data_IF_799911255785
#
_entry.id   IF_799911255785
#
_cell.length_a   1.000
_cell.length_b   1.000
_cell.length_c   1.000
_cell.angle_alpha   90.00
_cell.angle_beta   90.00
_cell.angle_gamma   90.00
#
_symmetry.space_group_name_H-M   'P 1'
#
loop_
_entity.id
_entity.type
_entity.pdbx_description
1 polymer ?
#
# COMPACT_ATOMS: atom_id res chain seq x y z
N UNK A 1 10.46 -15.97 -31.73
CA UNK A 1 11.49 -15.73 -30.55
C UNK A 1 12.18 -14.98 -30.91
N UNK A 2 11.68 -13.39 -30.38
CA UNK A 2 12.67 -12.33 -30.60
C UNK A 2 14.11 -12.66 -29.83
N UNK A 3 15.52 -12.62 -31.05
CA UNK A 3 17.03 -12.39 -30.27
C UNK A 3 16.95 -11.28 -30.51
N UNK A 4 16.50 -10.91 -28.85
CA UNK A 4 17.39 -9.72 -27.99
C UNK A 4 18.89 -9.36 -28.68
N UNK A 5 18.75 -8.17 -29.37
CA UNK A 5 20.30 -7.91 -30.05
C UNK A 5 21.08 -7.01 -28.99
N UNK A 6 22.43 -7.64 -28.99
CA UNK A 6 23.26 -6.92 -27.85
C UNK A 6 23.47 -5.59 -28.49
N UNK A 7 23.55 -5.25 -29.40
CA UNK A 7 23.75 -4.29 -29.70
C UNK A 7 22.84 -2.62 -29.08
N UNK A 8 21.31 -3.41 -29.03
CA UNK A 8 20.15 -2.27 -28.27
C UNK A 8 20.36 -2.18 -26.89
N UNK A 9 20.80 -3.69 -25.98
CA UNK A 9 21.34 -3.75 -24.90
C UNK A 9 22.78 -3.09 -24.25
N UNK A 10 23.82 -3.04 -25.17
CA UNK A 10 24.40 -1.55 -25.48
C UNK A 10 24.49 -0.26 -25.35
N UNK A 11 23.87 0.29 -26.11
CA UNK A 11 23.19 1.12 -26.83
C UNK A 11 22.27 1.58 -25.65
N UNK A 12 21.66 0.81 -25.04
CA UNK A 12 20.68 1.27 -23.68
C UNK A 12 21.57 1.64 -22.75
N UNK A 13 23.34 1.14 -22.25
CA UNK A 13 23.76 1.02 -21.30
C UNK A 13 24.24 2.68 -21.32
N UNK A 14 24.35 2.68 -22.90
CA UNK A 14 25.31 4.25 -22.73
C UNK A 14 24.07 5.65 -22.59
N UNK A 15 22.84 5.05 -23.09
CA UNK A 15 22.00 5.86 -22.62
C UNK A 15 21.55 6.30 -21.10
N UNK A 16 21.66 5.23 -20.29
CA UNK A 16 21.85 5.75 -18.94
C UNK A 16 22.77 6.19 -18.41
N UNK A 17 23.91 6.46 -19.11
CA UNK A 17 24.84 7.44 -18.75
C UNK A 17 26.25 6.45 -18.71
N UNK A 18 26.21 5.53 -18.89
CA UNK A 18 27.31 4.20 -18.93
C UNK A 18 27.23 3.34 -17.79
N UNK A 19 28.34 2.80 -17.90
CA UNK A 19 28.52 1.16 -17.11
C UNK A 19 28.76 1.75 -15.26
N UNK A 20 29.54 2.95 -15.50
CA UNK A 20 30.17 3.83 -14.79
C UNK A 20 28.67 4.53 -13.50
N UNK A 21 27.98 4.50 -14.58
CA UNK A 21 26.39 5.21 -14.00
C UNK A 21 25.80 4.28 -13.27
N UNK A 22 25.79 3.06 -13.20
CA UNK A 22 25.22 1.93 -12.74
C UNK A 22 25.60 1.57 -11.92
N UNK A 23 25.09 2.18 -10.37
CA UNK A 23 25.35 2.09 -9.13
C UNK A 23 24.98 0.20 -9.27
N UNK A 24 23.74 -0.13 -9.46
CA UNK A 24 22.73 -1.53 -9.55
C UNK A 24 21.88 -1.46 -10.28
N UNK A 25 21.67 -2.68 -10.91
CA UNK A 25 20.23 -2.95 -11.47
C UNK A 25 19.68 -3.91 -11.40
N UNK A 26 18.46 -4.48 -11.04
CA UNK A 26 17.85 -5.44 -10.87
C UNK A 26 16.23 -5.57 -11.75
N UNK A 27 15.75 -6.51 -11.87
CA UNK A 27 14.20 -6.87 -12.63
C UNK A 27 13.12 -7.01 -11.65
N UNK A 28 11.88 -6.75 -12.45
CA UNK A 28 10.56 -7.75 -12.23
C UNK A 28 9.98 -8.30 -13.45
N UNK A 29 9.22 -8.71 -13.60
CA UNK A 29 8.49 -9.50 -14.69
C UNK A 29 8.29 -8.84 -15.71
N UNK A 30 8.63 -7.04 -15.39
CA UNK A 30 8.25 -6.67 -16.99
C UNK A 30 9.47 -5.11 -17.11
N UNK A 31 10.34 -5.09 -16.11
CA UNK A 31 11.00 -3.88 -15.37
C UNK A 31 12.63 -4.45 -15.57
N UNK A 32 13.36 -3.75 -16.04
CA UNK A 32 14.57 -3.41 -15.30
C UNK A 32 14.54 -1.91 -14.63
N UNK A 33 15.22 -1.91 -13.38
CA UNK A 33 15.31 -0.91 -12.73
C UNK A 33 16.88 -0.92 -12.19
N UNK A 34 16.74 0.28 -13.01
CA UNK A 34 18.52 0.62 -12.35
C UNK A 34 18.40 1.92 -11.38
N UNK A 35 19.29 1.69 -9.89
CA UNK A 35 19.84 2.87 -9.64
C UNK A 35 21.02 3.72 -9.95
N UNK A 36 20.79 4.59 -10.33
CA UNK A 36 21.72 5.85 -11.42
C UNK A 36 22.24 6.21 -9.98
N UNK A 37 24.10 6.55 -10.61
CA UNK A 37 25.20 7.70 -9.71
C UNK A 37 24.18 8.51 -10.08
N UNK A 38 24.44 8.95 -10.93
CA UNK A 38 23.46 10.06 -11.21
C UNK A 38 22.38 10.12 -12.68
N UNK A 39 21.30 10.21 -12.45
CA UNK A 39 20.08 10.48 -12.97
C UNK A 39 19.91 10.99 -14.11
N UNK A 40 20.19 12.59 -13.84
CA UNK A 40 20.29 13.26 -15.56
C UNK A 40 21.02 12.99 -16.18
N UNK A 41 21.82 12.15 -16.02
CA UNK A 41 22.49 11.11 -17.59
C UNK A 41 21.52 10.39 -17.98
N UNK A 42 20.71 9.88 -17.95
CA UNK A 42 19.94 8.82 -18.67
C UNK A 42 18.73 9.33 -19.44
N UNK A 43 19.12 9.77 -21.22
CA UNK A 43 18.50 10.20 -21.90
C UNK A 43 17.15 9.47 -22.33
N UNK A 44 15.92 9.79 -21.42
CA UNK A 44 14.96 9.23 -21.60
C UNK A 44 14.45 9.28 -22.85
N UNK A 45 14.37 9.75 -23.65
CA UNK A 45 13.84 10.63 -25.04
C UNK A 45 14.78 9.34 -25.82
N UNK A 46 15.60 9.03 -25.67
CA UNK A 46 16.61 8.27 -26.74
C UNK A 46 16.43 6.61 -26.66
N UNK A 47 16.29 6.72 -24.97
CA UNK A 47 15.80 5.21 -24.67
C UNK A 47 14.08 4.85 -25.04
N UNK A 48 12.99 5.48 -25.12
CA UNK A 48 11.64 5.07 -25.25
C UNK A 48 12.12 5.24 -27.19
N UNK A 49 13.23 5.56 -27.76
CA UNK A 49 13.27 5.60 -29.18
C UNK A 49 13.56 4.05 -29.49
N UNK A 50 13.92 2.82 -28.40
CA UNK A 50 14.80 2.15 -28.69
C UNK A 50 13.50 0.78 -29.24
N UNK A 51 13.35 -0.15 -30.13
CA UNK A 51 12.04 -0.94 -30.03
C UNK A 51 11.78 -2.11 -28.81
N UNK A 52 12.68 -2.22 -28.11
CA UNK A 52 12.52 -2.69 -26.73
C UNK A 52 12.31 -2.34 -25.63
N UNK A 53 11.91 -0.95 -26.09
CA UNK A 53 11.58 -0.40 -24.13
C UNK A 53 10.24 0.49 -24.95
N UNK A 54 9.40 0.61 -24.16
CA UNK A 54 8.19 0.21 -23.97
C UNK A 54 7.66 1.99 -23.00
N UNK A 55 8.57 2.19 -22.69
CA UNK A 55 8.72 3.86 -21.31
C UNK A 55 9.89 3.76 -20.15
N UNK A 56 10.28 4.86 -20.06
CA UNK A 56 11.11 5.20 -19.01
C UNK A 56 10.60 6.37 -18.11
N UNK A 57 10.66 6.01 -16.64
CA UNK A 57 10.29 6.64 -15.48
C UNK A 57 11.35 6.31 -14.41
N UNK A 58 11.30 7.39 -13.72
CA UNK A 58 11.85 7.65 -12.39
C UNK A 58 10.42 7.56 -11.13
N UNK A 59 10.74 6.28 -10.03
CA UNK A 59 10.25 6.14 -9.05
C UNK A 59 11.16 5.50 -7.90
N UNK A 60 11.03 6.05 -6.77
CA UNK A 60 11.24 5.54 -5.74
C UNK A 60 12.85 5.63 -5.94
N UNK A 61 13.57 6.54 -6.29
CA UNK A 61 15.06 6.41 -6.63
C UNK A 61 15.70 5.76 -7.60
N UNK A 62 14.40 5.38 -8.17
CA UNK A 62 14.95 4.08 -8.90
C UNK A 62 14.66 4.76 -10.53
N UNK A 63 15.99 4.78 -11.48
CA UNK A 63 15.22 5.01 -13.04
C UNK A 63 14.89 3.61 -13.65
N UNK A 64 13.61 3.66 -14.02
CA UNK A 64 12.83 1.97 -14.59
C UNK A 64 12.62 2.66 -16.15
N UNK A 65 13.02 1.17 -17.03
CA UNK A 65 12.92 1.28 -18.40
C UNK A 65 11.87 -0.40 -18.44
N UNK A 66 10.72 0.07 -19.25
CA UNK A 66 9.41 -0.79 -19.39
C UNK A 66 10.48 -2.18 -20.66
N UNK A 67 10.24 -2.97 -20.03
CA UNK A 67 10.73 -4.23 -21.61
C UNK A 67 9.54 -4.60 -21.93
N UNK A 68 8.73 -5.69 -20.84
CA UNK A 68 7.98 -6.50 -21.00
C UNK A 68 8.39 -7.83 -20.60
N UNK A 69 7.83 -8.69 -21.45
CA UNK A 69 8.12 -10.32 -20.72
C UNK A 69 9.75 -10.74 -21.06
N UNK A 70 10.04 -10.07 -22.08
CA UNK A 70 11.82 -10.04 -22.37
C UNK A 70 12.64 -9.48 -21.19
N UNK A 71 11.91 -9.08 -20.23
CA UNK A 71 13.12 -8.46 -19.50
C UNK A 71 14.13 -9.23 -19.08
N UNK A 72 13.83 -10.73 -18.60
CA UNK A 72 15.02 -11.42 -17.76
C UNK A 72 16.18 -11.36 -19.24
N UNK A 73 15.90 -11.61 -20.80
CA UNK A 73 17.03 -11.82 -21.24
C UNK A 73 17.64 -10.93 -21.52
N UNK A 74 16.97 -9.06 -21.15
CA UNK A 74 17.98 -8.11 -22.01
C UNK A 74 18.85 -7.88 -20.08
N UNK A 75 18.02 -8.35 -19.24
CA UNK A 75 19.00 -8.18 -17.76
C UNK A 75 20.10 -9.17 -17.76
N UNK A 76 19.97 -10.58 -18.59
CA UNK A 76 21.40 -11.13 -18.53
C UNK A 76 22.58 -10.62 -19.51
N UNK A 77 21.57 -10.03 -20.40
CA UNK A 77 22.81 -9.47 -21.47
C UNK A 77 23.31 -8.04 -20.57
N UNK A 78 22.74 -7.65 -20.30
CA UNK A 78 23.10 -6.19 -19.62
C UNK A 78 24.57 -6.45 -18.24
N UNK A 79 24.32 -7.23 -17.28
CA UNK A 79 24.77 -7.94 -16.48
C UNK A 79 26.01 -8.54 -17.06
N UNK A 80 26.12 -9.04 -18.20
CA UNK A 80 27.63 -9.35 -18.63
C UNK A 80 28.37 -8.75 -19.40
N UNK A 81 27.76 -7.24 -19.94
CA UNK A 81 28.63 -6.16 -20.00
C UNK A 81 28.72 -5.35 -19.54
N UNK A 82 27.90 -5.09 -18.07
CA UNK A 82 28.52 -3.74 -17.16
C UNK A 82 29.42 -4.65 -16.15
N UNK A 83 29.61 -6.18 -15.78
CA UNK A 83 30.60 -6.83 -14.61
C UNK A 83 29.97 -6.07 -13.69
N UNK A 84 28.47 -5.96 -13.40
CA UNK A 84 27.99 -5.69 -11.86
C UNK A 84 27.62 -7.05 -11.81
N UNK A 85 27.64 -6.94 -10.29
CA UNK A 85 26.87 -8.43 -9.87
C UNK A 85 25.10 -8.06 -9.54
N UNK A 86 24.76 -9.10 -9.60
CA UNK A 86 23.48 -8.72 -9.29
C UNK A 86 23.32 -8.64 -7.71
N UNK A 87 22.69 -7.00 -7.81
CA UNK A 87 22.89 -6.75 -6.37
C UNK A 87 21.69 -7.09 -5.94
N UNK A 88 21.86 -7.16 -4.06
CA UNK A 88 21.02 -8.07 -3.20
C UNK A 88 19.80 -7.24 -3.47
N UNK A 89 18.84 -7.54 -3.17
CA UNK A 89 17.68 -6.38 -3.42
C UNK A 89 17.59 -5.34 -1.61
N UNK A 90 18.50 -5.86 -0.98
CA UNK A 90 18.64 -4.62 -0.03
C UNK A 90 19.68 -3.90 -0.21
N UNK A 91 20.94 -3.64 -1.12
CA UNK A 91 21.88 -3.17 -1.80
C UNK A 91 21.18 -2.11 -2.98
N UNK A 92 20.59 -2.56 -3.67
CA UNK A 92 19.61 -2.08 -4.85
C UNK A 92 18.65 -0.54 -4.01
N UNK A 93 17.93 -1.14 -2.85
CA UNK A 93 16.88 -0.35 -2.10
C UNK A 93 17.93 0.63 -1.37
N UNK A 94 18.74 0.51 -0.77
CA UNK A 94 19.69 1.31 -0.21
C UNK A 94 20.24 2.28 -0.74
N UNK A 95 20.90 1.73 -2.28
CA UNK A 95 21.19 2.55 -3.20
C UNK A 95 20.22 3.71 -4.12
N UNK A 96 19.14 3.45 -4.24
CA UNK A 96 17.97 4.02 -4.62
C UNK A 96 18.09 4.92 -3.55
N UNK A 97 17.85 5.08 -2.66
CA UNK A 97 17.10 6.17 -1.58
C UNK A 97 18.07 7.13 -1.17
N UNK A 98 19.57 6.75 -2.06
CA UNK A 98 20.27 8.26 -1.92
C UNK A 98 19.75 9.27 -2.94
N UNK A 99 19.16 8.75 -4.14
CA UNK A 99 18.54 9.91 -4.84
C UNK A 99 16.73 9.85 -4.61
N UNK A 100 16.72 9.75 -3.68
CA UNK A 100 15.33 10.09 -2.33
C UNK A 100 15.63 11.33 -1.87
N UNK A 101 14.74 12.50 -2.04
CA UNK A 101 14.54 13.89 -0.40
C UNK A 101 14.48 12.99 0.34
N UNK A 102 14.43 13.75 1.49
CA UNK A 102 14.17 13.73 2.88
C UNK A 102 12.59 12.92 3.11
N UNK A 103 11.63 13.81 2.79
CA UNK A 103 10.28 13.36 2.59
C UNK A 103 10.10 12.05 1.99
N UNK A 104 10.61 11.70 0.59
CA UNK A 104 10.12 10.45 -0.25
C UNK A 104 10.80 9.60 0.78
N UNK A 105 12.17 9.59 0.99
CA UNK A 105 13.18 8.65 2.44
C UNK A 105 12.29 8.47 3.52
N UNK A 106 11.94 8.94 4.47
CA UNK A 106 11.00 8.73 5.21
C UNK A 106 9.79 8.42 5.12
N UNK A 107 8.92 8.54 3.73
CA UNK A 107 7.99 7.59 3.15
C UNK A 107 8.07 6.62 2.79
N UNK A 108 9.29 6.08 1.70
CA UNK A 108 9.77 4.58 1.87
C UNK A 108 10.17 4.01 2.91
N UNK A 109 10.71 4.82 3.89
CA UNK A 109 10.99 3.85 5.76
C UNK A 109 9.50 3.52 5.99
N UNK A 110 8.28 4.18 5.90
CA UNK A 110 7.45 3.55 6.60
C UNK A 110 6.66 2.84 5.41
N UNK A 111 6.52 2.80 4.41
CA UNK A 111 6.25 1.63 3.60
C UNK A 111 6.75 0.21 3.42
N UNK A 112 8.49 0.54 4.14
CA UNK A 112 8.64 -0.98 4.25
C UNK A 112 8.07 -1.47 5.82
N UNK A 113 7.64 -0.58 6.55
CA UNK A 113 7.27 -1.31 7.54
C UNK A 113 6.31 -1.89 7.52
N UNK A 114 5.20 -1.31 6.41
CA UNK A 114 3.67 -2.52 6.43
C UNK A 114 3.57 -3.03 5.33
N UNK A 115 4.17 -3.27 4.48
CA UNK A 115 4.50 -4.24 3.09
C UNK A 115 4.72 -5.60 3.49
N UNK A 116 5.13 -6.15 4.43
CA UNK A 116 5.10 -7.10 5.04
C UNK A 116 3.74 -7.73 5.71
N UNK A 117 3.21 -6.72 6.29
CA UNK A 117 1.74 -6.73 6.66
C UNK A 117 0.79 -6.96 6.02
N UNK A 118 0.60 -6.12 4.40
CA UNK A 118 -0.20 -6.68 3.79
C UNK A 118 -0.67 -7.84 3.58
N UNK A 119 -0.23 -8.56 3.44
CA UNK A 119 -0.94 -9.90 2.90
C UNK A 119 -1.75 -10.54 4.21
N UNK A 120 -1.34 -10.16 5.29
CA UNK A 120 -2.62 -10.88 6.77
C UNK A 120 -3.48 -9.76 6.74
N UNK A 121 -3.15 -8.43 6.57
CA UNK A 121 -4.37 -7.03 6.37
C UNK A 121 -5.48 -7.95 5.70
N UNK A 122 -4.87 -8.17 4.13
CA UNK A 122 -5.93 -8.38 3.13
C UNK A 122 -6.36 -9.37 3.33
N UNK A 123 -5.87 -10.75 3.66
CA UNK A 123 -6.59 -11.91 4.05
C UNK A 123 -7.79 -11.90 5.39
N UNK A 124 -7.58 -11.05 6.42
CA UNK A 124 -8.80 -10.31 7.22
C UNK A 124 -9.24 -9.50 6.91
N UNK A 125 -9.41 -8.66 5.77
CA UNK A 125 -10.64 -7.70 5.34
C UNK A 125 -11.35 -9.03 4.38
N UNK A 126 -10.70 -9.86 3.79
CA UNK A 126 -11.48 -10.94 2.81
C UNK A 126 -12.58 -12.11 3.97
N UNK A 127 -12.18 -11.98 5.01
CA UNK A 127 -12.24 -12.74 6.01
C UNK A 127 -13.62 -11.93 6.46
N UNK A 128 -13.42 -10.57 6.94
CA UNK A 128 -14.44 -9.69 7.53
C UNK A 128 -15.25 -9.61 6.04
N UNK A 129 -15.26 -9.38 5.38
CA UNK A 129 -16.23 -9.37 3.78
C UNK A 129 -16.87 -10.20 3.98
N UNK A 130 -16.95 -11.88 3.56
CA UNK A 130 -16.91 -13.24 3.82
C UNK A 130 -18.29 -13.00 5.01
N UNK A 131 -17.49 -12.24 6.32
CA UNK A 131 -18.09 -12.55 7.26
C UNK A 131 -19.48 -11.93 7.50
N UNK A 132 -19.36 -10.77 6.60
CA UNK A 132 -20.76 -9.90 6.58
C UNK A 132 -21.52 -10.42 5.52
N UNK A 133 -21.66 -11.09 4.63
CA UNK A 133 -22.19 -11.63 3.73
C UNK A 133 -23.00 -12.56 4.45
N UNK A 134 -22.19 -13.97 5.59
CA UNK A 134 -23.14 -14.72 6.07
C UNK A 134 -23.92 -14.11 7.33
N UNK A 135 -23.20 -13.20 7.58
CA UNK A 135 -23.72 -12.69 9.34
C UNK A 135 -24.54 -11.66 9.57
N UNK A 136 -24.75 -10.67 8.35
CA UNK A 136 -24.73 -9.13 8.54
C UNK A 136 -25.96 -8.78 7.42
N UNK A 137 -25.98 -10.18 6.08
CA UNK A 137 -27.06 -9.80 5.10
C UNK A 137 -28.32 -10.23 5.16
N UNK A 138 -29.02 -9.54 5.33
CA UNK A 138 -30.52 -10.42 5.12
C UNK A 138 -31.14 -11.01 4.33
N UNK A 139 -30.34 -11.54 3.45
CA UNK A 139 -30.92 -12.45 2.39
C UNK A 139 -32.23 -13.48 1.95
N UNK A 140 -32.45 -13.75 3.35
CA UNK A 140 -33.65 -15.17 3.02
C UNK A 140 -34.80 -14.50 3.93
N UNK A 141 -35.87 -13.78 3.81
CA UNK A 141 -37.09 -13.92 4.30
C UNK A 141 -36.82 -12.63 5.64
N UNK A 142 -35.53 -11.61 5.29
CA UNK A 142 -35.38 -10.32 6.35
C UNK A 142 -34.27 -11.47 7.16
N UNK A 143 -34.04 -12.90 7.13
CA UNK A 143 -33.06 -13.27 7.98
C UNK A 143 -31.70 -13.22 7.28
N UNK A 144 -30.72 -13.95 8.25
CA UNK A 144 -29.20 -14.05 7.21
C UNK A 144 -28.82 -15.11 7.87
N UNK A 145 -27.87 -15.80 7.32
CA UNK A 145 -27.50 -17.13 6.69
C UNK A 145 -27.20 -17.56 8.39
N UNK A 146 -26.82 -16.87 9.21
CA UNK A 146 -26.22 -17.13 10.15
C UNK A 146 -27.56 -17.29 11.34
N UNK A 147 -28.71 -16.81 11.05
CA UNK A 147 -29.80 -16.85 11.78
C UNK A 147 -30.81 -18.22 11.27
N UNK A 148 -30.89 -18.64 9.99
CA UNK A 148 -31.35 -19.68 9.25
C UNK A 148 -30.38 -21.05 9.39
N UNK A 149 -29.36 -20.74 9.81
CA UNK A 149 -28.39 -22.43 9.83
C UNK A 149 -27.24 -22.49 10.85
N UNK A 150 -27.01 -23.33 11.60
CA UNK A 150 -26.29 -23.67 12.74
C UNK A 150 -24.54 -23.64 12.06
N UNK A 151 -24.66 -24.27 10.78
CA UNK A 151 -23.08 -24.33 10.40
C UNK A 151 -23.30 -23.12 9.79
N UNK A 152 -23.81 -21.95 9.13
CA UNK A 152 -22.97 -20.83 8.66
C UNK A 152 -23.02 -20.01 9.76
N UNK A 153 -23.62 -19.77 11.25
CA UNK A 153 -23.35 -19.53 12.12
C UNK A 153 -22.36 -20.17 12.88
N UNK A 154 -21.89 -20.93 13.14
CA UNK A 154 -20.45 -21.58 13.45
C UNK A 154 -19.55 -21.38 12.40
N UNK A 155 -19.64 -21.25 11.11
CA UNK A 155 -18.47 -20.37 10.37
C UNK A 155 -18.45 -19.26 10.69
N UNK A 156 -19.21 -18.46 10.57
CA UNK A 156 -19.44 -17.18 11.00
C UNK A 156 -18.40 -17.02 12.59
N UNK A 157 -18.91 -17.57 13.37
CA UNK A 157 -18.12 -17.10 14.80
C UNK A 157 -16.35 -17.90 14.28
N UNK A 158 -16.05 -18.91 13.50
CA UNK A 158 -14.98 -19.78 13.91
C UNK A 158 -14.05 -18.75 13.02
N UNK A 159 -14.49 -17.66 11.87
CA UNK A 159 -13.66 -17.07 11.04
C UNK A 159 -13.45 -15.64 11.75
N UNK A 160 -14.06 -15.00 13.03
CA UNK A 160 -13.97 -14.44 13.94
C UNK A 160 -12.28 -13.99 14.76
N UNK A 161 -12.41 -15.99 15.22
CA UNK A 161 -10.93 -16.33 15.57
C UNK A 161 -9.43 -16.10 14.95
N UNK A 162 -9.87 -16.10 13.45
CA UNK A 162 -8.31 -15.82 11.95
C UNK A 162 -8.26 -13.81 11.85
N UNK A 163 -9.94 -13.72 12.31
CA UNK A 163 -10.21 -12.02 11.87
C UNK A 163 -9.31 -11.31 13.44
N UNK A 164 -9.38 -11.75 14.81
CA UNK A 164 -9.15 -11.12 16.02
C UNK A 164 -7.63 -11.02 15.53
N UNK A 165 -6.99 -12.52 15.44
CA UNK A 165 -5.49 -12.89 14.97
C UNK A 165 -4.64 -11.71 14.13
N UNK A 166 -5.38 -11.81 13.20
CA UNK A 166 -4.85 -10.38 12.49
C UNK A 166 -5.23 -9.00 12.48
N UNK A 167 -5.99 -8.36 13.59
CA UNK A 167 -6.58 -7.27 13.22
C UNK A 167 -6.42 -6.81 15.16
N UNK A 168 -6.80 -7.40 16.26
CA UNK A 168 -6.21 -7.49 17.34
C UNK A 168 -4.94 -7.45 17.78
N UNK A 169 -4.16 -8.61 17.31
CA UNK A 169 -2.64 -8.34 17.52
C UNK A 169 -1.47 -7.95 16.49
N UNK A 170 -2.29 -6.95 15.20
CA UNK A 170 -1.88 -6.42 14.70
C UNK A 170 -0.56 -5.31 15.04
N UNK A 171 -0.22 -4.95 15.84
CA UNK A 171 0.69 -4.54 17.14
C UNK A 171 2.11 -5.23 17.12
N UNK A 172 1.76 -6.68 17.03
CA UNK A 172 2.67 -7.44 16.98
C UNK A 172 3.02 -7.94 15.74
N UNK A 173 2.92 -7.90 14.16
CA UNK A 173 3.53 -7.74 13.69
C UNK A 173 3.99 -6.15 13.05
N UNK A 174 3.67 -5.48 13.25
CA UNK A 174 4.27 -3.63 13.24
C UNK A 174 5.08 -3.42 14.03
N UNK A 175 5.77 -3.93 15.43
CA UNK A 175 7.09 -4.28 15.76
C UNK A 175 7.89 -4.83 15.25
N UNK A 176 7.37 -6.19 15.08
CA UNK A 176 8.76 -7.24 14.87
C UNK A 176 9.30 -6.51 13.14
N UNK A 177 7.98 -5.73 12.41
CA UNK A 177 8.52 -5.15 10.87
C UNK A 177 9.73 -3.89 11.41
N UNK A 178 8.69 -3.41 11.87
CA UNK A 178 9.25 -1.87 12.55
C UNK A 178 11.10 -2.47 12.96
N UNK A 179 10.74 -3.29 14.43
CA UNK A 179 12.65 -3.78 14.43
C UNK A 179 13.19 -4.04 12.83
N UNK A 180 12.79 -5.23 12.84
CA UNK A 180 13.56 -5.93 11.49
C UNK A 180 13.60 -4.90 10.58
N UNK A 181 13.20 -3.35 10.55
CA UNK A 181 13.97 -2.83 9.62
C UNK A 181 14.56 -1.57 9.87
N UNK A 182 14.88 -1.77 11.31
CA UNK A 182 15.67 -0.54 11.42
C UNK A 182 16.96 -1.43 12.14
N UNK A 183 17.11 -2.66 11.72
CA UNK A 183 18.23 -3.26 12.08
C UNK A 183 18.28 -4.20 13.60
N UNK A 184 17.40 -3.86 14.54
CA UNK A 184 16.73 -5.02 15.79
C UNK A 184 16.41 -6.01 15.42
N UNK A 185 16.68 -6.88 16.73
CA UNK A 185 16.54 -8.41 16.77
C UNK A 185 14.75 -8.54 16.61
N UNK A 186 14.09 -9.51 15.51
CA UNK A 186 13.18 -9.24 14.99
C UNK A 186 12.13 -9.96 16.32
N UNK A 187 13.04 -11.10 16.84
CA UNK A 187 12.13 -11.37 17.97
C UNK A 187 11.98 -10.68 18.89
N UNK A 188 12.35 -9.56 19.14
CA UNK A 188 12.34 -8.59 20.44
C UNK A 188 10.93 -8.21 19.84
N UNK A 189 10.98 -7.80 18.83
CA UNK A 189 9.98 -6.94 18.03
C UNK A 189 7.90 -7.69 18.28
N UNK A 190 8.28 -8.80 18.30
CA UNK A 190 7.58 -9.79 18.60
C UNK A 190 7.10 -10.11 20.27
N UNK A 191 7.99 -9.84 20.87
CA UNK A 191 8.10 -9.85 22.30
C UNK A 191 7.39 -8.54 22.83
N UNK A 192 7.95 -7.48 22.23
CA UNK A 192 7.17 -6.21 22.47
C UNK A 192 5.87 -5.84 22.25
N UNK A 193 5.31 -6.31 21.01
CA UNK A 193 4.11 -6.20 20.88
C UNK A 193 3.06 -7.14 20.94
N UNK A 194 3.23 -8.33 21.66
CA UNK A 194 3.11 -9.28 22.15
C UNK A 194 2.39 -8.81 23.74
N UNK A 195 3.75 -7.87 24.49
CA UNK A 195 3.43 -7.16 25.62
C UNK A 195 2.30 -5.89 25.67
N UNK A 196 2.10 -5.45 24.68
CA UNK A 196 1.42 -4.10 24.05
C UNK A 196 0.30 -4.59 24.00
N UNK A 197 -0.13 -5.95 23.62
CA UNK A 197 -1.51 -6.39 23.54
C UNK A 197 -2.33 -7.58 24.50
N UNK A 198 -1.45 -7.59 25.87
CA UNK A 198 -1.47 -9.19 26.75
C UNK A 198 -2.68 -8.86 26.93
N UNK A 199 -3.24 -9.89 27.36
CA UNK A 199 -4.64 -9.98 28.10
C UNK A 199 -4.57 -9.64 29.67
N UNK A 200 -3.29 -9.25 30.25
CA UNK A 200 -2.99 -8.58 31.46
C UNK A 200 -3.48 -7.39 31.38
N UNK A 201 -3.42 -6.44 30.04
CA UNK A 201 -3.79 -5.15 29.99
C UNK A 201 -5.38 -4.93 29.70
N UNK A 202 -6.11 -4.36 29.83
CA UNK A 202 -7.82 -3.46 29.51
C UNK A 202 -7.95 -3.66 27.94
N UNK A 203 -8.35 -4.51 27.39
CA UNK A 203 -8.21 -3.89 25.96
C UNK A 203 -8.95 -2.54 25.20
N UNK A 204 -8.12 -2.09 24.49
CA UNK A 204 -8.17 -0.45 24.32
C UNK A 204 -9.44 -0.14 23.74
N UNK A 205 -10.43 -1.39 23.83
CA UNK A 205 -11.87 -1.22 23.16
C UNK A 205 -12.82 -0.65 24.36
N UNK A 206 -12.25 -0.92 25.70
CA UNK A 206 -13.23 -0.82 26.42
C UNK A 206 -12.54 0.40 27.48
N UNK A 207 -11.88 1.57 26.63
CA UNK A 207 -11.75 3.01 27.13
C UNK A 207 -12.32 3.69 27.08
N UNK A 208 -13.02 4.43 27.97
CA UNK A 208 -14.30 5.46 27.75
C UNK A 208 -15.58 5.12 28.23
N UNK A 209 -15.25 3.52 28.96
CA UNK A 209 -16.15 2.28 29.29
C UNK A 209 -15.45 1.62 30.55
N UNK A 210 -14.67 1.42 30.93
CA UNK A 210 -14.17 1.07 31.59
C UNK A 210 -12.78 1.85 32.42
N UNK A 211 -12.67 1.87 33.52
CA UNK A 211 -11.66 2.68 34.73
C UNK A 211 -10.20 2.04 34.23
N UNK A 212 -9.71 2.14 33.34
CA UNK A 212 -8.40 1.00 33.86
C UNK A 212 -7.75 0.96 34.89
N UNK A 213 -7.29 -0.27 35.33
CA UNK A 213 -6.28 -0.39 36.46
C UNK A 213 -5.22 0.39 36.33
N UNK A 214 -4.38 0.34 36.98
CA UNK A 214 -2.68 1.06 37.52
C UNK A 214 -1.91 0.13 37.64
N UNK A 215 -0.81 0.33 37.49
CA UNK A 215 0.80 0.19 37.80
C UNK A 215 0.87 1.11 39.22
N UNK A 216 0.93 1.26 40.36
CA UNK A 216 1.31 2.40 41.21
C UNK A 216 2.89 1.94 41.56
N UNK A 217 3.64 2.99 41.38
CA UNK A 217 4.96 3.07 41.91
C UNK A 217 5.34 3.71 43.05
N UNK A 218 3.81 4.39 43.73
CA UNK A 218 3.92 5.65 44.63
C UNK A 218 3.94 6.86 44.21
N UNK A 219 4.78 7.33 43.23
CA UNK A 219 5.26 8.76 42.67
C UNK A 219 4.73 8.55 41.30
N UNK A 220 4.16 8.16 40.84
CA UNK A 220 3.32 7.86 39.45
C UNK A 220 2.88 6.59 39.42
N UNK A 221 1.68 6.16 38.12
CA UNK A 221 1.17 6.12 38.10
C UNK A 221 1.19 5.05 36.50
N UNK A 222 0.96 4.42 36.17
CA UNK A 222 0.66 3.78 34.34
C UNK A 222 -0.15 2.84 34.65
N UNK A 223 -1.26 3.42 33.69
CA UNK A 223 -2.41 2.99 33.35
C UNK A 223 -2.16 1.35 32.48
N UNK A 224 -2.92 0.49 32.84
CA UNK A 224 -2.48 -1.24 32.30
C UNK A 224 -3.51 -1.12 31.13
N UNK A 225 -3.14 -0.08 30.24
CA UNK A 225 -3.99 -0.05 29.02
C UNK A 225 -3.24 -0.67 27.78
N UNK A 226 -4.00 -1.81 26.94
CA UNK A 226 -3.69 -2.22 25.90
C UNK A 226 -3.54 -1.19 24.66
N UNK A 227 -2.83 -2.30 23.18
CA UNK A 227 -3.09 -1.07 22.67
C UNK A 227 -3.61 -1.96 21.11
N UNK A 228 -4.47 -2.50 21.59
CA UNK A 228 -5.04 -3.70 20.64
C UNK A 228 -5.43 -3.33 19.31
N UNK A 229 -4.96 -3.36 17.88
CA UNK A 229 -5.32 -2.89 16.72
C UNK A 229 -4.45 -1.34 16.37
N UNK A 230 -3.75 -0.72 17.53
CA UNK A 230 -3.20 0.08 17.49
C UNK A 230 -1.92 0.35 16.50
N UNK A 231 -1.93 1.06 15.70
CA UNK A 231 -0.74 1.44 14.55
C UNK A 231 0.43 1.71 15.01
N UNK A 232 0.01 3.24 15.52
CA UNK A 232 0.91 4.25 15.43
C UNK A 232 1.70 3.93 16.75
N UNK A 233 0.95 3.81 18.09
CA UNK A 233 1.74 3.48 19.66
C UNK A 233 2.71 2.19 19.50
N UNK A 234 2.19 1.13 18.46
CA UNK A 234 3.01 0.23 18.36
C UNK A 234 3.91 0.19 17.34
N UNK A 235 4.13 1.03 16.15
CA UNK A 235 5.88 1.38 15.81
C UNK A 235 6.38 2.40 16.34
N UNK A 236 6.01 3.64 16.91
CA UNK A 236 6.99 4.02 17.63
C UNK A 236 7.46 3.44 18.78
N UNK A 237 7.08 2.26 19.90
CA UNK A 237 7.11 1.44 20.74
C UNK A 237 8.61 0.61 19.91
N UNK A 238 8.13 -0.29 18.86
CA UNK A 238 8.92 -0.65 17.82
C UNK A 238 10.32 0.09 17.79
N UNK A 239 10.34 1.42 16.88
CA UNK A 239 10.97 1.94 17.03
C UNK A 239 11.94 2.42 18.13
N UNK A 240 11.74 2.73 19.33
CA UNK A 240 12.42 2.99 20.28
C UNK A 240 12.88 1.56 20.77
N UNK A 241 12.87 0.22 20.93
CA UNK A 241 13.43 -0.91 21.01
C UNK A 241 14.27 -0.93 20.20
N UNK A 242 14.25 -1.07 18.66
CA UNK A 242 15.23 -1.18 17.54
C UNK A 242 16.43 -0.03 17.88
N UNK A 243 16.30 1.52 18.32
CA UNK A 243 17.36 2.32 18.80
C UNK A 243 17.69 1.92 19.83
N UNK A 244 16.77 1.88 21.05
CA UNK A 244 17.70 1.14 22.48
C UNK A 244 18.69 0.11 21.49
N UNK A 245 18.06 -1.28 21.14
CA UNK A 245 18.68 -2.40 21.25
C UNK A 245 20.03 -2.60 20.41
N UNK A 246 20.11 -1.45 19.40
CA UNK A 246 21.22 -1.08 18.32
C UNK A 246 22.21 -0.14 18.96
N UNK A 247 22.03 0.88 20.19
CA UNK A 247 23.19 1.42 20.37
C UNK A 247 23.62 0.36 21.84
N UNK A 248 22.31 -0.14 22.35
CA UNK A 248 23.33 -1.03 23.51
C UNK A 248 24.09 -1.86 22.67
N UNK A 249 23.78 -2.25 21.57
CA UNK A 249 25.24 -3.22 21.16
C UNK A 249 26.20 -2.31 20.64
N UNK A 250 26.79 -1.17 20.73
CA UNK A 250 27.59 -0.28 20.25
C UNK A 250 28.56 0.13 21.53
N UNK A 251 27.68 -0.44 23.02
CA UNK A 251 28.64 0.34 24.02
C UNK A 251 28.31 -0.93 24.88
N UNK A 252 27.95 -2.22 24.60
CA UNK A 252 28.44 -3.49 25.70
C UNK A 252 29.50 -4.58 24.87
N UNK A 253 29.61 -4.75 25.11
CA UNK A 253 31.02 -5.80 25.14
C UNK A 253 30.37 -7.15 24.50
N UNK A 254 30.94 -7.52 23.32
CA UNK A 254 29.95 -8.66 23.05
C UNK A 254 29.94 -9.63 23.16
N UNK A 255 30.78 -10.12 24.24
CA UNK A 255 30.60 -11.63 25.21
C UNK A 255 29.05 -11.32 26.21
N UNK A 256 28.83 -9.99 26.03
CA UNK A 256 27.28 -9.99 26.76
C UNK A 256 26.27 -9.81 26.04
N UNK A 257 26.61 -9.79 24.65
CA UNK A 257 25.24 -9.18 23.89
C UNK A 257 24.00 -10.50 23.73
N UNK A 258 24.58 -11.77 24.26
CA UNK A 258 23.32 -12.77 24.44
C UNK A 258 22.28 -12.62 25.57
N UNK A 259 22.93 -11.58 26.52
CA UNK A 259 22.17 -11.71 27.73
C UNK A 259 21.88 -10.30 28.01
N UNK A 260 22.73 -9.12 27.98
CA UNK A 260 22.53 -7.72 28.70
C UNK A 260 21.81 -7.17 27.82
N UNK A 261 22.22 -7.14 26.70
CA UNK A 261 21.31 -6.29 25.73
C UNK A 261 19.67 -6.32 25.30
N UNK A 262 19.70 -7.59 24.71
CA UNK A 262 17.68 -8.27 24.92
C UNK A 262 17.23 -7.72 25.98
N UNK A 263 17.77 -7.86 27.27
CA UNK A 263 17.22 -8.10 28.57
C UNK A 263 16.97 -6.53 28.85
N UNK A 264 17.99 -5.63 28.91
CA UNK A 264 17.73 -4.28 28.91
C UNK A 264 17.16 -3.27 28.20
N UNK A 265 17.20 -3.87 26.66
CA UNK A 265 16.24 -3.12 25.79
C UNK A 265 14.98 -3.44 25.74
N UNK A 266 14.22 -5.00 26.01
CA UNK A 266 13.14 -4.82 26.10
C UNK A 266 12.78 -4.59 27.50
N UNK A 267 13.06 -4.00 28.76
CA UNK A 267 12.48 -3.88 29.61
C UNK A 267 12.60 -2.31 29.81
N UNK A 268 13.19 -1.40 29.33
CA UNK A 268 13.50 -0.01 28.97
C UNK A 268 12.32 0.37 28.11
N UNK A 269 12.01 -0.65 26.75
CA UNK A 269 11.02 -0.72 25.63
C UNK A 269 9.81 -0.29 26.51
N UNK A 270 9.23 -1.42 27.16
CA UNK A 270 8.20 -1.58 27.82
C UNK A 270 7.68 -0.65 28.35
N UNK A 271 8.95 -0.07 29.72
CA UNK A 271 8.14 0.47 30.40
C UNK A 271 8.25 2.42 29.68
N UNK A 272 9.00 2.14 28.46
CA UNK A 272 8.96 3.67 27.88
C UNK A 272 7.56 3.54 27.07
N UNK A 273 7.30 2.29 26.46
CA UNK A 273 5.66 2.23 25.20
C UNK A 273 4.68 2.58 26.36
N UNK A 274 4.56 2.39 27.53
CA UNK A 274 3.46 2.17 28.61
C UNK A 274 3.52 3.55 29.00
N UNK A 275 4.57 4.23 29.34
CA UNK A 275 4.08 4.91 30.40
C UNK A 275 4.38 7.06 29.48
N UNK A 276 4.81 6.54 27.76
CA UNK A 276 5.23 7.73 27.38
C UNK A 276 4.61 7.77 25.67
N UNK A 277 5.56 6.47 25.27
CA UNK A 277 5.35 6.59 24.06
C UNK A 277 3.89 6.20 23.58
N UNK A 278 3.56 4.82 24.20
CA UNK A 278 1.73 4.71 23.80
C UNK A 278 0.90 5.72 24.26
N UNK A 279 0.82 6.68 25.04
CA UNK A 279 -0.04 7.38 25.35
C UNK A 279 -0.13 8.41 24.29
N UNK A 280 1.12 8.98 24.06
CA UNK A 280 1.61 10.02 22.88
C UNK A 280 1.32 9.33 21.81
N UNK A 281 1.50 8.67 21.58
CA UNK A 281 1.04 7.65 19.90
C UNK A 281 -0.10 7.39 19.48
N UNK A 282 -1.11 7.34 21.40
CA UNK A 282 -2.11 7.01 20.70
C UNK A 282 -3.03 8.52 20.83
N UNK A 283 -2.42 9.85 21.06
CA UNK A 283 -2.92 11.01 21.05
C UNK A 283 -2.58 11.49 19.58
N UNK A 284 -1.61 11.01 18.83
CA UNK A 284 -1.11 11.49 17.61
C UNK A 284 -2.21 10.45 16.59
N UNK A 285 -2.25 8.99 16.50
CA UNK A 285 -3.57 8.46 16.06
C UNK A 285 -5.26 9.39 16.00
N UNK A 286 -5.19 9.83 17.85
CA UNK A 286 -6.57 10.15 17.60
C UNK A 286 -6.86 11.82 16.88
N UNK A 287 -5.92 12.45 16.92
CA UNK A 287 -4.86 13.80 16.45
C UNK A 287 -5.26 13.34 14.56
N UNK A 288 -4.77 12.49 14.08
CA UNK A 288 -4.88 11.95 12.69
C UNK A 288 -6.46 11.34 12.26
N UNK A 289 -7.26 10.33 12.94
CA UNK A 289 -8.81 10.05 12.74
C UNK A 289 -9.12 11.16 12.92
N UNK A 290 -8.94 12.68 13.91
CA UNK A 290 -9.56 13.38 13.97
C UNK A 290 -10.05 14.15 12.42
N UNK A 291 -8.83 14.73 12.28
CA UNK A 291 -8.87 15.44 10.84
C UNK A 291 -8.95 14.57 9.58
N UNK A 292 -8.84 13.14 9.78
CA UNK A 292 -9.61 12.38 8.14
C UNK A 292 -11.21 12.32 8.79
N UNK A 293 -12.11 12.53 9.91
CA UNK A 293 -12.47 12.87 9.95
C UNK A 293 -13.86 13.95 9.89
N UNK A 294 -12.68 14.85 9.78
CA UNK A 294 -13.49 16.09 9.57
C UNK A 294 -13.16 16.30 7.82
N UNK A 295 -12.13 16.12 7.22
CA UNK A 295 -12.51 15.55 6.08
C UNK A 295 -13.35 14.89 4.92
N UNK A 296 -13.68 13.80 5.87
CA UNK A 296 -13.85 13.01 4.85
C UNK A 296 -15.60 12.92 5.71
N UNK A 297 -16.40 13.12 6.27
CA UNK A 297 -17.58 13.25 7.47
C UNK A 297 -18.03 14.77 7.38
N UNK A 298 -19.35 14.14 7.31
CA UNK A 298 -20.71 15.52 7.65
C UNK A 298 -19.84 16.49 6.36
N UNK A 299 -20.45 17.62 6.42
CA UNK A 299 -20.54 18.85 5.37
C UNK A 299 -19.18 19.27 4.61
N UNK A 300 -18.03 18.31 4.85
CA UNK A 300 -17.07 18.55 4.18
C UNK A 300 -16.77 17.21 3.27
N UNK A 301 -17.51 15.87 3.86
CA UNK A 301 -17.34 14.55 3.18
C UNK A 301 -17.04 14.44 1.78
N UNK A 302 -17.98 15.09 1.10
CA UNK A 302 -18.08 15.18 -0.77
C UNK A 302 -16.71 15.81 -0.84
N UNK A 303 -16.32 16.91 -0.48
CA UNK A 303 -15.38 17.66 -1.18
C UNK A 303 -13.93 17.17 -0.60
N UNK A 304 -13.79 16.42 0.49
CA UNK A 304 -11.99 15.99 0.86
C UNK A 304 -12.38 14.65 0.55
N UNK A 305 -13.50 13.69 0.27
CA UNK A 305 -13.49 12.28 -0.68
C UNK A 305 -12.81 12.76 -1.98
N UNK A 306 -13.73 13.92 -2.82
CA UNK A 306 -13.74 14.06 -3.76
C UNK A 306 -12.03 14.54 -4.18
N UNK A 307 -11.20 14.96 -3.50
CA UNK A 307 -10.33 15.52 -3.69
C UNK A 307 -9.01 14.53 -3.40
N UNK A 308 -9.24 13.58 -2.44
CA UNK A 308 -8.72 12.39 -1.86
C UNK A 308 -8.76 11.47 -3.34
N UNK A 309 -9.98 11.18 -3.99
CA UNK A 309 -10.09 10.30 -4.98
C UNK A 309 -9.23 10.54 -6.21
N UNK A 310 -8.89 11.96 -6.55
CA UNK A 310 -8.74 12.55 -7.83
C UNK A 310 -6.83 12.40 -7.42
N UNK A 311 -6.71 12.50 -5.99
CA UNK A 311 -5.03 12.79 -5.72
C UNK A 311 -4.50 11.33 -5.39
N UNK A 312 -5.26 9.96 -5.34
CA UNK A 312 -4.84 8.82 -4.52
C UNK A 312 -3.95 8.17 -5.39
N UNK A 313 -4.13 8.53 -7.05
CA UNK A 313 -3.32 7.87 -8.21
C UNK A 313 -2.22 8.08 -8.41
N UNK A 314 -1.79 9.69 -7.74
CA UNK A 314 -0.50 10.43 -7.84
C UNK A 314 0.51 9.88 -6.37
N UNK A 315 -0.79 9.35 -5.47
CA UNK A 315 0.31 8.44 -4.52
C UNK A 315 0.51 7.47 -4.44
N UNK A 316 -0.27 6.63 -5.00
CA UNK A 316 -0.12 5.25 -5.94
C UNK A 316 1.43 5.31 -6.77
N UNK A 317 1.67 6.51 -7.34
CA UNK A 317 2.71 6.46 -7.98
C UNK A 317 4.31 6.50 -7.32
N UNK A 318 4.04 7.45 -6.37
CA UNK A 318 4.98 7.56 -5.17
C UNK A 318 5.77 6.74 -4.25
N UNK A 319 4.35 5.91 -4.22
CA UNK A 319 4.34 5.29 -3.04
C UNK A 319 3.91 5.20 -1.53
N UNK A 320 3.25 6.44 -1.91
CA UNK A 320 2.93 7.08 -0.73
C UNK A 320 1.58 6.82 0.16
N UNK A 321 0.99 5.91 -0.76
CA UNK A 321 -0.27 5.64 -0.65
C UNK A 321 -0.53 4.68 0.66
N UNK A 322 0.83 3.98 0.57
CA UNK A 322 0.91 2.81 1.41
C UNK A 322 0.84 3.63 2.74
N UNK A 323 0.95 4.37 3.49
CA UNK A 323 1.14 5.08 4.27
C UNK A 323 -0.70 5.56 5.02
N UNK A 324 -1.44 5.57 3.71
CA UNK A 324 -2.98 5.41 4.41
C UNK A 324 -3.56 4.64 4.66
N UNK A 325 -3.06 3.51 4.61
CA UNK A 325 -2.97 2.07 5.52
C UNK A 325 -2.96 2.11 6.97
N UNK A 326 -1.91 2.98 7.30
CA UNK A 326 -1.96 3.59 9.18
C UNK A 326 -2.66 4.63 9.82
N UNK A 327 -3.56 5.35 8.69
CA UNK A 327 -4.62 6.07 8.76
C UNK A 327 -5.73 5.30 8.77
N UNK A 328 -6.25 4.45 7.75
CA UNK A 328 -7.52 3.49 7.72
C UNK A 328 -7.60 2.35 9.20
N UNK A 329 -6.15 2.43 9.58
CA UNK A 329 -6.41 1.07 10.56
C UNK A 329 -6.80 1.93 12.09
N UNK A 330 -6.05 3.28 12.29
CA UNK A 330 -6.71 3.89 12.86
C UNK A 330 -8.00 4.48 13.01
N UNK A 331 -8.42 5.05 12.22
CA UNK A 331 -10.14 4.92 11.70
C UNK A 331 -10.84 4.36 12.36
N UNK A 332 -10.57 3.09 11.88
CA UNK A 332 -11.32 1.52 12.28
C UNK A 332 -11.33 0.85 13.77
N UNK A 333 -10.36 1.98 14.38
CA UNK A 333 -10.69 1.60 15.84
C UNK A 333 -11.56 2.96 16.49
N UNK A 334 -10.95 3.67 15.56
CA UNK A 334 -12.32 5.28 16.58
C UNK A 334 -13.41 5.09 15.89
N UNK A 335 -13.75 5.10 14.67
CA UNK A 335 -15.06 4.89 14.11
C UNK A 335 -15.60 3.74 14.18
N UNK A 336 -15.00 2.65 14.23
CA UNK A 336 -16.01 1.50 13.83
C UNK A 336 -15.67 1.05 12.64
N UNK A 337 -15.02 1.71 11.80
CA UNK A 337 -14.48 1.44 9.98
C UNK A 337 -13.77 2.68 9.57
N UNK A 338 -13.22 2.49 8.20
CA UNK A 338 -12.83 3.80 7.28
C UNK A 338 -13.89 4.02 6.22
N UNK A 339 -13.63 5.65 5.97
CA UNK A 339 -13.73 6.15 4.97
C UNK A 339 -13.36 6.66 3.85
N UNK A 340 -11.78 6.24 3.93
CA UNK A 340 -10.57 5.94 3.15
C UNK A 340 -10.68 4.92 2.11
N UNK A 341 -10.74 3.69 2.70
CA UNK A 341 -10.86 2.56 1.85
C UNK A 341 -11.42 2.24 0.91
N UNK A 342 -12.95 2.84 0.78
CA UNK A 342 -14.08 2.93 -0.23
C UNK A 342 -13.36 3.64 -1.34
N UNK A 343 -12.71 4.54 -1.17
CA UNK A 343 -12.00 5.43 -2.12
C UNK A 343 -11.10 5.06 -2.89
N UNK A 344 -10.02 4.24 -2.17
CA UNK A 344 -9.02 3.39 -2.46
C UNK A 344 -9.24 2.35 -3.90
N UNK A 345 -10.47 1.71 -3.05
CA UNK A 345 -10.78 0.27 -4.02
C UNK A 345 -11.58 1.23 -5.08
N UNK A 346 -12.34 2.48 -5.23
CA UNK A 346 -12.92 2.97 -6.41
C UNK A 346 -12.01 3.37 -7.67
N UNK A 347 -10.89 4.12 -6.90
CA UNK A 347 -9.71 4.72 -7.34
C UNK A 347 -8.66 3.39 -8.50
N UNK A 348 -8.32 2.27 -7.92
CA UNK A 348 -8.52 0.58 -8.73
C UNK A 348 -9.19 0.55 -9.71
N UNK A 349 -10.64 0.53 -9.55
CA UNK A 349 -11.64 0.22 -10.66
C UNK A 349 -11.84 1.03 -11.68
N UNK A 350 -11.18 2.48 -11.41
CA UNK A 350 -11.12 3.96 -12.30
C UNK A 350 -10.04 3.28 -13.02
N UNK A 351 -8.84 3.38 -12.78
CA UNK A 351 -7.48 2.73 -13.27
C UNK A 351 -7.40 2.23 -14.15
N UNK A 352 -8.18 0.61 -14.12
CA UNK A 352 -8.78 -0.27 -14.60
C UNK A 352 -9.57 0.08 -15.65
N UNK A 353 -10.33 0.88 -15.60
CA UNK A 353 -11.56 1.25 -16.50
C UNK A 353 -10.98 2.52 -17.60
N UNK A 354 -9.92 2.97 -16.85
CA UNK A 354 -9.08 3.84 -17.67
C UNK A 354 -8.43 3.21 -19.16
N UNK A 355 -7.63 1.70 -18.81
CA UNK A 355 -7.45 1.11 -19.54
C UNK A 355 -7.95 0.31 -20.15
N UNK A 356 -9.21 -0.06 -20.08
CA UNK A 356 -10.70 -0.57 -20.68
C UNK A 356 -11.07 0.37 -21.95
N UNK A 357 -11.02 1.69 -21.56
CA UNK A 357 -11.53 2.75 -22.92
C UNK A 357 -9.99 2.46 -23.93
N UNK A 358 -8.60 2.14 -23.30
CA UNK A 358 -7.49 1.94 -24.59
C UNK A 358 -8.02 0.43 -25.20
N UNK A 359 -7.89 -0.83 -24.73
CA UNK A 359 -8.51 -1.98 -25.10
C UNK A 359 -9.61 -1.89 -26.24
N UNK A 360 -10.54 -0.77 -26.28
CA UNK A 360 -11.95 -1.17 -26.66
C UNK A 360 -11.61 0.11 -28.00
N UNK A 361 -10.31 1.56 -27.76
CA UNK A 361 -10.19 1.66 -28.89
C UNK A 361 -8.96 1.38 -29.76
N UNK A 362 -8.02 1.04 -29.28
CA UNK A 362 -7.01 0.62 -29.52
C UNK A 362 -7.07 -0.46 -30.22
N UNK A 363 -6.09 -0.99 -31.54
CA UNK A 363 -6.30 -1.80 -32.40
C UNK A 363 -4.84 -2.16 -32.72
N UNK A 364 -3.61 -1.57 -32.53
CA UNK A 364 -2.34 -1.60 -32.46
C UNK A 364 -1.54 -2.73 -32.13
N UNK A 365 -0.63 -3.78 -32.75
CA UNK A 365 -0.58 -4.58 -32.66
C UNK A 365 1.02 -4.66 -31.00
N UNK A 366 -0.09 -5.77 -30.14
CA UNK A 366 0.48 -6.42 -28.84
C UNK A 366 0.20 -5.46 -28.10
N UNK A 367 -0.52 -4.19 -28.11
CA UNK A 367 -0.89 -3.34 -27.15
C UNK A 367 -1.87 -4.07 -26.37
N UNK A 368 -2.82 -5.33 -26.81
CA UNK A 368 -3.57 -5.55 -25.93
C UNK A 368 -2.86 -7.26 -25.16
N UNK A 369 -1.57 -7.29 -25.54
CA UNK A 369 -1.23 -8.46 -24.84
C UNK A 369 -0.35 -7.60 -23.44
N UNK A 370 -0.24 -6.30 -23.20
CA UNK A 370 -0.46 -5.42 -22.09
C UNK A 370 -1.14 -4.79 -21.61
N UNK A 371 -2.04 -4.56 -22.06
CA UNK A 371 -3.75 -3.58 -21.23
C UNK A 371 -4.27 -4.82 -20.75
N UNK A 372 -4.74 -5.65 -21.35
CA UNK A 372 -5.40 -6.75 -20.94
C UNK A 372 -5.45 -7.11 -19.40
N UNK A 373 -3.81 -7.91 -19.08
CA UNK A 373 -3.59 -8.47 -18.24
C UNK A 373 -3.63 -7.27 -17.15
N UNK A 374 -3.20 -5.94 -17.66
CA UNK A 374 -2.79 -4.89 -16.33
C UNK A 374 -4.15 -4.68 -16.19
N UNK A 375 -5.70 -4.22 -16.39
CA UNK A 375 -6.72 -3.72 -16.42
C UNK A 375 -7.36 -5.03 -15.78
N UNK A 376 -6.92 -5.91 -15.71
CA UNK A 376 -7.60 -7.75 -14.49
C UNK A 376 -6.60 -7.10 -13.79
N UNK A 377 -5.13 -7.05 -13.50
CA UNK A 377 -4.57 -6.61 -12.30
C UNK A 377 -5.14 -5.82 -11.57
N UNK A 378 -5.59 -4.72 -12.07
CA UNK A 378 -6.47 -3.29 -11.70
C UNK A 378 -7.28 -3.69 -11.32
N UNK A 379 -8.58 -4.41 -11.75
CA UNK A 379 -9.60 -4.40 -10.60
C UNK A 379 -9.74 -5.47 -9.85
N UNK A 380 -8.72 -6.36 -9.76
CA UNK A 380 -8.12 -6.95 -8.75
C UNK A 380 -7.01 -6.30 -7.52
N UNK A 381 -7.33 -5.35 -7.37
CA UNK A 381 -6.74 -4.13 -6.51
C UNK A 381 -5.24 -3.93 -6.61
N UNK A 382 -4.44 -4.35 -7.88
CA UNK A 382 -2.59 -4.37 -8.12
C UNK A 382 -2.88 -3.36 -9.25
N UNK A 383 -2.64 -1.96 -9.12
CA UNK A 383 -2.60 -0.75 -10.45
C UNK A 383 -1.38 -0.85 -10.98
N UNK A 384 -0.41 -1.14 -10.49
CA UNK A 384 0.74 -0.55 -10.87
C UNK A 384 1.36 -1.27 -12.39
N UNK A 385 0.39 -2.39 -12.82
CA UNK A 385 0.12 -2.65 -14.39
C UNK A 385 -0.35 -1.65 -15.33
N UNK A 386 -1.23 -1.42 -14.70
CA UNK A 386 -2.18 -0.06 -15.77
C UNK A 386 -1.57 1.04 -15.41
N UNK A 387 -1.27 1.69 -14.68
CA UNK A 387 -0.74 2.97 -14.32
C UNK A 387 0.89 2.92 -14.96
N UNK A 388 1.53 2.28 -15.01
CA UNK A 388 2.96 2.28 -15.54
C UNK A 388 2.87 1.70 -17.13
N UNK A 389 2.20 0.80 -17.00
CA UNK A 389 2.28 0.29 -18.36
C UNK A 389 1.42 0.92 -19.57
N UNK A 390 0.28 1.90 -19.38
CA UNK A 390 -0.58 2.00 -20.23
C UNK A 390 -0.88 3.49 -19.70
N UNK A 391 -1.18 3.95 -18.47
CA UNK A 391 -1.93 4.95 -18.19
C UNK A 391 -1.33 6.02 -18.11
N UNK A 392 -0.14 6.19 -17.63
CA UNK A 392 0.77 7.32 -18.02
C UNK A 392 1.67 7.09 -18.98
N UNK A 393 1.71 5.97 -19.87
CA UNK A 393 2.49 6.41 -21.37
C UNK A 393 1.72 7.19 -22.05
N UNK A 394 0.27 7.31 -21.85
CA UNK A 394 -0.43 8.00 -22.55
C UNK A 394 -1.08 9.65 -22.58
N UNK A 395 -0.68 9.50 -20.71
CA UNK A 395 -0.80 10.52 -20.10
C UNK A 395 -2.84 10.38 -19.40
N UNK A 396 -3.38 11.05 -20.77
CA UNK A 396 -4.62 10.95 -20.57
C UNK A 396 -6.04 9.92 -20.50
N UNK A 397 -5.14 8.97 -20.33
CA UNK A 397 -6.52 7.85 -19.60
C UNK A 397 -5.92 7.98 -17.99
N UNK A 398 -4.88 8.43 -17.26
CA UNK A 398 -4.35 8.67 -16.24
C UNK A 398 -5.12 9.41 -15.63
N UNK A 399 -5.50 10.57 -16.44
CA UNK A 399 -6.54 11.95 -15.91
C UNK A 399 -7.58 11.42 -15.94
N UNK A 400 -8.47 11.04 -17.15
CA UNK A 400 -9.42 9.84 -17.38
C UNK A 400 -10.12 9.26 -15.60
N UNK A 401 -8.75 8.59 -15.25
CA UNK A 401 -9.18 7.24 -13.94
C UNK A 401 -8.95 8.32 -12.75
N UNK A 402 -8.30 9.46 -12.75
CA UNK A 402 -8.28 10.22 -11.51
C UNK A 402 -9.54 11.15 -11.64
N UNK A 403 -9.99 11.58 -12.44
CA UNK A 403 -11.64 12.26 -12.57
C UNK A 403 -12.62 11.42 -12.43
N UNK A 404 -12.86 10.17 -13.16
CA UNK A 404 -14.07 9.13 -12.28
C UNK A 404 -13.61 8.91 -10.81
N UNK A 405 -12.30 8.31 -10.42
CA UNK A 405 -12.72 8.15 -9.60
C UNK A 405 -12.70 9.64 -8.28
N UNK A 406 -12.36 10.72 -8.78
CA UNK A 406 -12.81 11.79 -8.03
C UNK A 406 -14.53 12.04 -7.93
N UNK A 407 -14.82 11.56 -9.06
CA UNK A 407 -16.57 11.38 -9.40
C UNK A 407 -17.28 10.46 -8.49
N UNK A 408 -16.67 9.12 -8.61
CA UNK A 408 -17.03 7.81 -7.51
C UNK A 408 -16.88 8.40 -5.95
N UNK A 409 -15.50 8.79 -5.58
CA UNK A 409 -15.36 9.20 -4.26
C UNK A 409 -16.40 10.28 -3.65
N UNK A 410 -16.76 11.61 -4.86
CA UNK A 410 -17.85 12.18 -4.49
C UNK A 410 -19.00 11.64 -3.51
N UNK A 411 -19.56 10.45 -4.43
CA UNK A 411 -20.82 9.84 -4.63
C UNK A 411 -20.54 9.05 -3.03
N UNK A 412 -19.22 8.41 -2.60
CA UNK A 412 -19.19 7.62 -1.24
C UNK A 412 -18.70 8.64 -0.17
N UNK A 413 -18.43 9.96 -0.07
CA UNK A 413 -18.04 10.78 0.24
C UNK A 413 -19.38 11.59 0.86
N UNK A 414 -20.76 11.85 0.01
CA UNK A 414 -21.83 12.27 0.42
C UNK A 414 -22.60 11.72 0.65
N UNK A 415 -22.60 10.31 0.70
CA UNK A 415 -23.43 9.00 1.60
C UNK A 415 -22.94 8.47 2.76
N UNK A 416 -21.37 9.18 3.12
CA UNK A 416 -20.78 8.36 4.43
C UNK A 416 -20.80 7.08 4.22
N UNK A 417 -19.97 6.53 3.10
CA UNK A 417 -19.58 5.16 3.09
C UNK A 417 -18.74 4.65 3.76
N UNK A 418 -18.51 3.97 4.52
CA UNK A 418 -17.42 3.19 5.21
C UNK A 418 -17.28 2.11 4.97
N UNK A 419 -16.05 1.40 5.25
CA UNK A 419 -15.58 0.38 5.11
C UNK A 419 -15.18 -0.29 6.56
N UNK A 420 -15.59 -1.82 6.64
CA UNK A 420 -15.18 -2.71 8.27
C UNK A 420 -13.86 -2.56 8.36
N UNK A 421 -12.47 -2.41 7.47
CA UNK A 421 -11.47 -2.15 7.14
C UNK A 421 -10.90 -2.16 5.73
N UNK A 422 -9.36 -2.26 5.93
CA UNK A 422 -8.63 -2.39 4.92
C UNK A 422 -8.74 -3.98 3.91
N UNK A 423 -8.93 -4.48 2.87
CA UNK A 423 -9.45 -5.71 2.18
C UNK A 423 -8.76 -5.87 0.80
N UNK A 424 -9.42 -6.29 0.30
CA UNK A 424 -8.84 -6.10 -1.31
C UNK A 424 -9.31 -5.54 -2.09
N UNK A 425 -8.55 -4.70 -2.97
CA UNK A 425 -8.76 -3.15 -3.77
C UNK A 425 -9.95 -3.95 -5.32
N UNK A 426 -10.20 -2.74 -5.54
CA UNK A 426 -10.83 -3.23 -6.88
C UNK A 426 -12.15 -3.74 -6.63
N UNK A 427 -12.90 -4.93 -7.86
CA UNK A 427 -13.47 -5.56 -8.19
C UNK A 427 -14.68 -5.93 -6.69
N UNK A 428 -13.26 -6.32 -6.07
CA UNK A 428 -14.00 -7.26 -4.98
C UNK A 428 -14.04 -6.59 -3.50
N UNK A 429 -13.74 -5.18 -4.00
CA UNK A 429 -13.73 -4.23 -2.78
C UNK A 429 -14.50 -3.93 -2.18
N UNK A 430 -15.84 -4.34 -2.81
CA UNK A 430 -17.05 -4.37 -2.10
C UNK A 430 -17.26 -5.02 -1.17
N UNK A 431 -16.50 -6.28 -1.27
CA UNK A 431 -17.21 -7.42 0.26
C UNK A 431 -16.11 -6.59 1.63
N UNK A 432 -15.74 -5.39 1.47
CA UNK A 432 -15.03 -4.74 2.69
C UNK A 432 -15.86 -3.52 2.86
N UNK A 433 -16.63 -3.07 2.09
CA UNK A 433 -17.49 -2.09 2.97
C UNK A 433 -18.24 -2.83 3.61
N UNK A 434 -19.03 -1.59 4.40
CA UNK A 434 -20.29 -2.38 5.84
C UNK A 434 -21.47 -2.40 4.81
N UNK A 435 -22.02 -3.46 5.21
CA UNK A 435 -23.32 -4.06 4.63
C UNK A 435 -24.50 -2.84 3.76
N UNK A 436 -25.02 -1.99 5.09
CA UNK A 436 -25.43 -0.80 4.10
C UNK A 436 -25.34 0.27 3.70
N UNK A 437 -24.19 0.06 3.29
CA UNK A 437 -23.69 0.73 2.11
C UNK A 437 -23.46 0.20 1.04
N UNK A 438 -23.74 -0.86 0.77
CA UNK A 438 -23.27 -1.90 -0.09
C UNK A 438 -24.20 -1.29 -1.86
N UNK A 439 -25.07 -0.78 -2.24
CA UNK A 439 -25.81 -0.22 -2.89
C UNK A 439 -25.38 0.62 -3.48
N UNK A 440 -25.53 2.04 -2.40
CA UNK A 440 -24.22 3.29 -3.24
C UNK A 440 -23.15 3.28 -3.17
N UNK A 441 -22.37 2.09 -2.79
CA UNK A 441 -21.01 1.91 -3.32
C UNK A 441 -21.24 1.13 -4.62
N UNK A 442 -22.14 0.68 -4.96
CA UNK A 442 -21.94 -0.59 -6.55
C UNK A 442 -22.27 0.33 -7.27
N UNK A 443 -23.23 1.83 -7.20
CA UNK A 443 -23.33 3.06 -8.06
C UNK A 443 -22.08 3.81 -8.17
N UNK A 444 -21.60 3.70 -7.33
CA UNK A 444 -20.38 4.67 -7.67
C UNK A 444 -19.11 3.78 -8.15
N UNK A 445 -19.50 2.09 -8.07
CA UNK A 445 -18.42 1.30 -9.29
C UNK A 445 -18.60 2.03 -10.18
N UNK A 446 -20.10 1.97 -10.87
CA UNK A 446 -20.35 1.87 -12.21
C UNK A 446 -19.72 3.53 -12.81
N UNK A 447 -19.93 4.80 -11.27
CA UNK A 447 -19.35 5.95 -11.82
C UNK A 447 -17.84 5.53 -12.32
N UNK A 448 -17.08 4.93 -11.24
CA UNK A 448 -15.60 4.77 -11.80
C UNK A 448 -15.39 3.86 -12.84
N UNK A 449 -16.43 2.94 -13.53
CA UNK A 449 -16.02 2.09 -14.67
C UNK A 449 -16.28 2.90 -15.82
N UNK A 450 -17.63 3.69 -15.93
CA UNK A 450 -18.02 4.34 -17.21
C UNK A 450 -17.17 5.44 -17.27
N UNK A 451 -17.28 6.58 -16.38
CA UNK A 451 -16.51 7.84 -16.22
C UNK A 451 -15.01 7.43 -16.77
N UNK A 452 -14.34 6.69 -16.20
CA UNK A 452 -12.80 7.19 -16.85
C UNK A 452 -12.38 6.33 -18.39
N UNK A 453 -13.99 5.53 -18.39
CA UNK A 453 -13.32 4.82 -19.50
C UNK A 453 -14.03 5.64 -21.12
N UNK A 454 -15.47 6.10 -20.87
CA UNK A 454 -15.62 7.08 -21.68
C UNK A 454 -15.32 8.36 -21.89
N UNK A 455 -14.40 8.82 -21.10
CA UNK A 455 -13.26 10.09 -21.38
C UNK A 455 -12.15 9.74 -21.89
N UNK A 456 -11.72 8.06 -21.39
CA UNK A 456 -10.09 7.70 -22.16
C UNK A 456 -10.57 7.55 -23.81
N UNK A 457 -11.82 7.09 -23.97
CA UNK A 457 -12.87 7.09 -25.45
C UNK A 457 -12.29 8.52 -26.57
N UNK A 458 -13.16 9.17 -25.55
CA UNK A 458 -13.34 10.83 -25.84
C UNK A 458 -11.84 11.83 -26.33
N UNK A 459 -10.76 11.32 -25.30
CA UNK A 459 -9.21 11.76 -25.19
C UNK A 459 -8.55 11.05 -26.46
N UNK A 460 -8.82 9.96 -27.02
CA UNK A 460 -8.00 9.06 -27.35
C UNK A 460 -8.60 9.31 -28.89
N UNK A 461 -9.68 9.79 -29.35
CA UNK A 461 -10.22 10.07 -30.75
C UNK A 461 -9.84 11.69 -30.85
N UNK A 462 -9.68 12.38 -29.86
CA UNK A 462 -9.23 13.90 -30.18
C UNK A 462 -7.68 14.06 -30.36
N UNK A 463 -6.97 13.12 -29.25
CA UNK A 463 -5.39 13.08 -29.87
C UNK A 463 -4.91 12.50 -31.38
N UNK A 464 -5.57 11.40 -31.77
CA UNK A 464 -5.90 10.62 -32.83
C UNK A 464 -6.20 11.77 -34.58
N UNK A 465 -7.06 12.64 -33.66
CA UNK A 465 -8.27 13.82 -34.68
C UNK A 465 -6.55 15.19 -34.95
N UNK A 466 -6.03 15.23 -34.00
CA UNK A 466 -4.84 16.24 -33.56
C UNK A 466 -3.33 15.65 -34.48
N UNK A 467 -3.23 14.43 -34.86
CA UNK A 467 -2.08 13.76 -35.12
C UNK A 467 -1.25 13.43 -33.83
N UNK A 468 -1.51 13.63 -32.97
CA UNK A 468 -0.84 13.06 -31.84
C UNK A 468 -0.42 11.99 -31.62
N UNK A 469 -1.77 10.90 -31.53
CA UNK A 469 -1.13 9.45 -32.27
C UNK A 469 -0.96 8.56 -33.50
N UNK A 470 -0.49 7.88 -33.69
CA UNK A 470 -0.57 7.10 -34.81
C UNK A 470 -2.15 6.23 -34.98
N UNK A 471 -2.72 6.44 -36.29
CA UNK A 471 -4.25 5.47 -36.46
C UNK A 471 -4.22 4.26 -35.83
N UNK A 472 -5.18 3.77 -35.37
CA UNK A 472 -5.49 2.65 -34.37
C UNK A 472 -5.14 0.97 -34.50
N UNK A 473 -5.61 1.50 -36.01
CA UNK A 473 -5.00 0.22 -36.71
C UNK A 473 -3.60 0.08 -37.24
N UNK A 474 -2.65 0.69 -37.20
CA UNK A 474 -1.57 0.70 -37.14
C UNK A 474 -0.38 -0.35 -36.31
#
# INVERSE_FOLDING_TARGET
MSKIARKDVERLIELVGGPDNIASVSHCLTRLRFVLNDTDKADTKQLEALPMVKGCFTNAGQFQVVIGTEVDEVYKVLIGLTGKSEASKDEAKNAARQNMNIVERGISHLAEIFVPLLPAIITGGLILGFRNVIGDIKMFDGQTLTEISQFWATVHSFLWLIGEAIFFFLPVGVCWSTVKKLGGTPILGITLGVTLVSPQLMNAYLIGKQVPEVWDFGLFAIEKVGYQAQVIPAMLAGMALAFIETNLKRIIPSYLYLVVVPFVSIIVSVILAHSIIGPFGRMLGDGVAFAAKAAMTGDFAMIGSTIFGFLYAPLVITGIHHTTNAVDLQLMQELGGTPIWPLIALSNIAQASAVVGIIIISKKHGERDISVPAAISAYLGVTEPAMYGINLKYKFPMLSAMIGSACAAAICGSAGVMANGIGVGGLPGILSIQPQFWGIFALAMLVAMLVPAALTLILYKRAQAKGELEPANA
#
